data_IF_687320453923
#
_entry.id   IF_687320453923
#
_cell.length_a   1.000
_cell.length_b   1.000
_cell.length_c   1.000
_cell.angle_alpha   90.00
_cell.angle_beta   90.00
_cell.angle_gamma   90.00
#
_symmetry.space_group_name_H-M   'P 1'
#
loop_
_entity.id
_entity.type
_entity.pdbx_description
1 polymer ?
#
# COMPACT_ATOMS: atom_id res chain seq x y z
N UNK A 1 18.60 -20.72 12.44
CA UNK A 1 17.80 -20.71 10.88
C UNK A 1 15.96 -20.92 11.26
N UNK A 2 15.29 -19.80 11.24
CA UNK A 2 14.10 -19.87 10.82
C UNK A 2 13.64 -18.33 9.81
N UNK A 3 13.66 -18.45 8.55
CA UNK A 3 13.48 -17.67 7.19
C UNK A 3 11.93 -17.52 7.70
N UNK A 4 11.82 -16.32 8.06
CA UNK A 4 9.82 -16.15 7.86
C UNK A 4 10.20 -15.68 6.31
N UNK A 5 8.92 -16.60 5.95
CA UNK A 5 8.88 -16.35 4.82
C UNK A 5 8.59 -14.90 3.87
N UNK A 6 9.08 -14.07 3.52
CA UNK A 6 8.17 -13.14 2.99
C UNK A 6 7.22 -13.40 2.27
N UNK A 7 6.38 -13.35 2.22
CA UNK A 7 5.12 -13.30 1.01
C UNK A 7 4.26 -12.11 1.61
N UNK A 8 3.15 -11.99 0.68
CA UNK A 8 1.94 -10.82 1.17
C UNK A 8 1.01 -11.91 2.19
N UNK A 9 0.65 -11.05 2.84
CA UNK A 9 -0.55 -11.15 4.17
C UNK A 9 -1.57 -10.27 4.14
N UNK A 10 -2.94 -11.30 3.82
CA UNK A 10 -4.21 -10.69 4.14
C UNK A 10 -4.15 -9.47 5.43
N UNK A 11 -4.66 -8.54 5.42
CA UNK A 11 -5.04 -7.48 6.77
C UNK A 11 -6.66 -6.66 6.11
N UNK A 12 -7.03 -6.73 7.31
CA UNK A 12 -7.97 -6.41 7.13
C UNK A 12 -8.12 -4.51 7.80
N UNK A 13 -8.41 -3.56 6.87
CA UNK A 13 -8.04 -2.09 7.55
C UNK A 13 -9.95 -1.35 6.73
N UNK A 14 -9.88 -0.58 8.24
CA UNK A 14 -11.27 0.62 7.52
C UNK A 14 -10.59 1.33 7.35
N UNK A 15 -11.01 2.26 6.30
CA UNK A 15 -11.46 3.56 5.75
C UNK A 15 -12.77 4.25 5.65
N UNK A 16 -12.10 5.31 5.76
CA UNK A 16 -13.43 6.23 5.00
C UNK A 16 -14.22 6.42 3.78
N UNK A 17 -15.25 5.84 3.54
CA UNK A 17 -15.90 5.63 2.04
C UNK A 17 -15.29 6.63 0.79
N UNK A 18 -15.24 7.91 1.10
CA UNK A 18 -14.76 8.46 0.20
C UNK A 18 -13.01 8.10 -0.45
N UNK A 19 -12.57 7.56 0.68
CA UNK A 19 -11.06 6.80 0.26
C UNK A 19 -11.08 5.75 -0.21
N UNK A 20 -12.31 4.90 -0.49
CA UNK A 20 -12.58 3.75 -1.11
C UNK A 20 -12.81 3.95 -2.34
N UNK A 21 -14.38 5.09 -2.25
CA UNK A 21 -13.99 5.75 -4.11
C UNK A 21 -12.75 6.02 -4.65
N UNK A 22 -11.95 7.26 -3.90
CA UNK A 22 -10.67 7.03 -4.42
C UNK A 22 -10.40 6.29 -4.81
N UNK A 23 -9.90 5.33 -4.57
CA UNK A 23 -8.90 3.97 -4.90
C UNK A 23 -10.02 3.47 -5.97
N UNK A 24 -11.21 3.03 -5.97
CA UNK A 24 -11.72 2.74 -6.92
C UNK A 24 -11.75 3.74 -8.75
N UNK A 25 -12.00 5.01 -8.19
CA UNK A 25 -11.28 5.66 -9.10
C UNK A 25 -10.38 5.82 -10.17
N UNK A 26 -9.13 5.11 -9.29
CA UNK A 26 -7.89 4.83 -9.87
C UNK A 26 -8.04 3.70 -10.35
N UNK A 27 -8.51 2.88 -10.02
CA UNK A 27 -8.22 1.55 -10.71
C UNK A 27 -9.56 1.34 -11.89
N UNK A 28 -10.83 2.17 -12.06
CA UNK A 28 -11.92 2.30 -13.26
C UNK A 28 -10.54 3.05 -13.88
N UNK A 29 -9.36 4.32 -13.94
CA UNK A 29 -9.04 5.01 -14.90
C UNK A 29 -7.41 3.86 -15.29
N UNK A 30 -8.12 3.00 -15.23
CA UNK A 30 -6.77 1.72 -15.50
C UNK A 30 -5.30 2.24 -14.93
N UNK A 31 -5.13 2.86 -13.78
CA UNK A 31 -3.52 3.16 -13.27
C UNK A 31 -3.23 2.41 -12.14
N UNK A 32 -4.41 1.62 -11.59
CA UNK A 32 -3.42 0.40 -10.90
C UNK A 32 -4.20 -0.78 -11.33
N UNK A 33 -4.15 -1.68 -10.87
CA UNK A 33 -4.89 -3.36 -11.69
C UNK A 33 -5.99 -3.55 -10.22
N UNK A 34 -5.59 -3.12 -9.10
CA UNK A 34 -6.76 -3.19 -7.93
C UNK A 34 -6.31 -2.69 -7.00
N UNK A 35 -7.13 -2.30 -5.91
CA UNK A 35 -7.65 -1.13 -4.95
C UNK A 35 -6.10 -2.13 -3.93
N UNK A 36 -6.18 -3.09 -4.20
CA UNK A 36 -4.88 -3.81 -3.34
C UNK A 36 -3.97 -3.33 -3.47
N UNK A 37 -3.61 -3.33 -5.15
CA UNK A 37 -2.12 -2.64 -5.80
C UNK A 37 -1.77 -1.20 -5.30
N UNK A 38 -2.91 -0.35 -5.31
CA UNK A 38 -3.15 1.06 -4.92
C UNK A 38 -2.31 1.20 -3.48
N UNK A 39 -3.37 0.55 -2.76
CA UNK A 39 -2.95 0.74 -0.98
C UNK A 39 -1.22 0.04 -0.63
N UNK A 40 -0.99 -1.23 -1.47
CA UNK A 40 0.27 -1.47 -1.43
C UNK A 40 1.21 -0.47 -1.65
N UNK A 41 0.99 0.02 -2.87
CA UNK A 41 1.87 1.03 -2.81
C UNK A 41 2.16 2.54 -2.39
N UNK A 42 1.07 3.07 -1.93
CA UNK A 42 1.30 3.99 -1.26
C UNK A 42 1.84 3.84 0.48
N UNK A 43 1.43 2.50 0.72
CA UNK A 43 1.99 2.10 2.31
C UNK A 43 3.97 2.29 2.03
N UNK A 44 3.75 0.95 0.60
CA UNK A 44 5.39 0.64 0.54
C UNK A 44 6.45 2.29 0.30
N UNK A 45 5.45 3.37 -0.45
CA UNK A 45 6.11 5.11 -0.48
C UNK A 45 6.27 5.79 0.23
N UNK A 46 5.20 5.38 1.42
CA UNK A 46 5.51 6.08 2.53
C UNK A 46 6.24 5.61 3.64
N UNK A 47 6.58 4.22 3.74
CA UNK A 47 7.83 3.57 4.72
C UNK A 47 9.01 3.71 3.96
N UNK A 48 9.58 3.86 2.81
CA UNK A 48 10.56 4.51 2.10
C UNK A 48 10.60 5.97 2.68
N UNK A 49 9.70 6.99 2.16
CA UNK A 49 10.32 7.94 2.96
C UNK A 49 10.51 8.12 3.95
N UNK A 50 9.73 7.41 4.97
CA UNK A 50 9.58 7.85 6.89
C UNK A 50 10.47 6.95 7.36
N UNK A 51 10.90 5.82 6.91
CA UNK A 51 12.03 5.40 7.01
C UNK A 51 13.28 5.21 6.30
N UNK A 52 13.94 5.75 5.35
CA UNK A 52 14.84 5.16 4.42
C UNK A 52 15.40 6.86 4.35
N UNK A 53 14.57 7.69 4.19
CA UNK A 53 15.65 9.24 4.09
C UNK A 53 15.80 9.62 5.90
N UNK A 54 15.41 9.49 6.70
CA UNK A 54 15.99 9.38 8.41
C UNK A 54 17.21 8.65 8.48
N UNK A 55 17.42 7.55 7.49
CA UNK A 55 18.60 6.76 7.84
C UNK A 55 19.77 7.47 7.45
N UNK A 56 19.85 8.57 6.16
CA UNK A 56 20.67 8.95 5.75
C UNK A 56 21.47 10.59 6.33
N UNK A 57 20.36 11.14 7.34
CA UNK A 57 20.74 12.21 8.46
C UNK A 57 21.52 11.81 9.53
#
# INVERSE_FOLDING_TARGET
MFGVRKGVRLVTVLLPEAYLEGLDELVRANMYPSRSAAIRSAVRDLLKKELWERKER
#
